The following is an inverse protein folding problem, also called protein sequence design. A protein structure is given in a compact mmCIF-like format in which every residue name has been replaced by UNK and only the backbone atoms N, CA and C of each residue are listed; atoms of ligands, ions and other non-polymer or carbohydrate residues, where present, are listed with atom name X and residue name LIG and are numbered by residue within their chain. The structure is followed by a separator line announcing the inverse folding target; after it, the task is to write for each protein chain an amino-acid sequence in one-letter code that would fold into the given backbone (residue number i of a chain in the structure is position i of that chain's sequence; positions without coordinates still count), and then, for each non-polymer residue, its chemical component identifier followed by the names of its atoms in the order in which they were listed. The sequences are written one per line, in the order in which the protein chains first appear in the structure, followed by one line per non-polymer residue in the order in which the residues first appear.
data_IF_895149892138
#
_entry.id   IF_895149892138
#
_cell.length_a   1.000
_cell.length_b   1.000
_cell.length_c   1.000
_cell.angle_alpha   90.00
_cell.angle_beta   90.00
_cell.angle_gamma   90.00
#
_symmetry.space_group_name_H-M   'P 1'
#
loop_
_entity.id
_entity.type
_entity.pdbx_description
1 polymer ?
#
# COMPACT_ATOMS: atom_id res chain seq x y z
N UNK A 1 -11.61 -20.50 -49.37
CA UNK A 1 -13.05 -20.49 -50.08
C UNK A 1 -13.41 -18.82 -49.38
N UNK A 2 -13.66 -18.05 -50.17
CA UNK A 2 -14.27 -16.70 -50.31
C UNK A 2 -15.55 -16.67 -49.00
N UNK A 3 -15.41 -16.07 -48.23
CA UNK A 3 -17.18 -15.07 -47.70
C UNK A 3 -16.78 -14.33 -46.99
N UNK A 4 -16.83 -13.10 -47.64
CA UNK A 4 -17.13 -11.71 -46.78
C UNK A 4 -18.47 -11.84 -45.88
N UNK A 5 -18.36 -10.59 -45.26
CA UNK A 5 -19.59 -9.97 -44.94
C UNK A 5 -20.66 -10.72 -43.33
N UNK A 6 -20.11 -9.78 -42.30
CA UNK A 6 -21.36 -8.63 -42.51
C UNK A 6 -21.41 -7.75 -40.80
N UNK A 7 -21.13 -6.05 -41.36
CA UNK A 7 -21.06 -4.79 -40.84
C UNK A 7 -22.60 -4.53 -40.21
N UNK A 8 -22.22 -4.37 -39.09
CA UNK A 8 -23.65 -3.00 -38.61
C UNK A 8 -22.72 -2.49 -37.37
N UNK A 9 -22.60 -1.64 -37.56
CA UNK A 9 -23.40 0.36 -38.17
C UNK A 9 -24.42 0.57 -36.45
N UNK A 10 -23.58 1.03 -36.00
CA UNK A 10 -24.42 1.43 -34.59
C UNK A 10 -24.33 2.87 -34.06
N UNK A 11 -24.48 4.23 -35.13
CA UNK A 11 -23.97 4.82 -34.45
C UNK A 11 -23.63 5.98 -33.21
N UNK A 12 -23.94 5.82 -32.38
CA UNK A 12 -24.14 6.89 -31.39
C UNK A 12 -23.80 8.31 -31.63
N UNK A 13 -24.64 9.25 -31.57
CA UNK A 13 -23.75 10.46 -31.98
C UNK A 13 -24.86 11.31 -31.05
N UNK A 14 -24.54 12.02 -30.01
CA UNK A 14 -26.06 13.03 -29.48
C UNK A 14 -24.44 13.66 -28.01
N UNK A 15 -24.64 15.19 -27.86
CA UNK A 15 -25.15 16.23 -28.30
C UNK A 15 -24.81 17.14 -26.85
N UNK A 16 -23.65 17.91 -27.49
CA UNK A 16 -23.95 19.04 -26.44
C UNK A 16 -24.57 20.03 -25.96
N UNK A 17 -24.75 20.72 -24.93
CA UNK A 17 -25.52 21.59 -24.71
C UNK A 17 -24.86 22.01 -23.61
N UNK A 18 -24.42 23.86 -24.21
CA UNK A 18 -23.77 24.54 -23.48
C UNK A 18 -25.28 25.47 -22.69
N UNK A 19 -25.27 25.61 -21.46
CA UNK A 19 -26.08 27.23 -21.16
C UNK A 19 -25.27 27.57 -20.43
N UNK A 20 -24.87 28.61 -21.37
CA UNK A 20 -24.68 30.54 -20.68
C UNK A 20 -25.97 31.33 -20.34
N UNK A 21 -25.99 31.52 -19.35
CA UNK A 21 -26.86 32.61 -17.83
C UNK A 21 -26.31 33.23 -18.06
N UNK A 22 -27.32 34.36 -19.13
CA UNK A 22 -26.99 35.88 -19.28
C UNK A 22 -27.71 36.66 -17.67
N UNK A 23 -26.99 37.59 -17.75
CA UNK A 23 -27.52 38.27 -16.89
C UNK A 23 -26.83 39.90 -17.16
N UNK A 24 -26.33 41.48 -17.45
CA UNK A 24 -28.22 41.83 -18.29
C UNK A 24 -27.31 43.53 -18.59
N UNK A 25 -28.15 43.95 -19.64
CA UNK A 25 -27.91 45.35 -20.46
C UNK A 25 -28.23 46.55 -19.53
N UNK A 26 -27.28 47.88 -18.93
CA UNK A 26 -27.60 48.93 -20.05
C UNK A 26 -27.12 49.97 -19.70
N UNK A 27 -26.20 50.99 -19.26
CA UNK A 27 -26.75 51.86 -20.28
C UNK A 27 -25.55 53.20 -20.57
N UNK A 28 -25.35 53.83 -21.84
CA UNK A 28 -24.76 54.85 -22.01
C UNK A 28 -24.97 56.05 -21.39
N UNK A 29 -23.28 56.61 -21.16
CA UNK A 29 -23.73 58.05 -20.83
C UNK A 29 -22.45 58.54 -20.89
N UNK A 30 -21.75 59.74 -21.50
CA UNK A 30 -20.97 60.87 -21.96
C UNK A 30 -20.02 61.04 -20.93
N UNK A 31 -18.62 61.08 -21.04
CA UNK A 31 -17.40 62.22 -20.20
C UNK A 31 -17.95 63.54 -20.04
N UNK A 32 -17.48 64.73 -19.64
CA UNK A 32 -16.29 64.44 -18.63
C UNK A 32 -16.35 65.42 -17.61
N UNK A 33 -15.08 65.29 -17.02
CA UNK A 33 -13.92 66.20 -15.77
C UNK A 33 -13.87 66.17 -14.49
N UNK A 34 -12.66 65.94 -14.47
CA UNK A 34 -12.16 65.91 -12.53
C UNK A 34 -12.42 67.51 -11.93
N UNK A 35 -11.61 67.64 -10.86
CA UNK A 35 -11.53 66.53 -9.39
C UNK A 35 -11.67 67.34 -8.68
N UNK A 36 -12.25 66.21 -7.26
CA UNK A 36 -12.17 66.57 -6.23
C UNK A 36 -11.70 65.82 -5.12
N UNK A 37 -10.57 66.14 -4.14
CA UNK A 37 -9.93 65.56 -3.08
C UNK A 37 -10.72 64.86 -2.35
N UNK A 38 -11.13 63.77 -2.36
CA UNK A 38 -11.70 63.39 -0.79
C UNK A 38 -10.89 62.46 -0.47
N UNK A 39 -9.71 62.14 0.93
CA UNK A 39 -8.75 61.87 1.76
C UNK A 39 -9.70 60.99 2.68
N UNK A 40 -10.19 59.61 1.86
CA UNK A 40 -11.19 58.70 2.55
C UNK A 40 -9.72 58.21 3.46
N UNK A 41 -9.66 58.86 4.62
CA UNK A 41 -9.00 57.96 5.35
C UNK A 41 -9.76 56.27 5.49
N UNK A 42 -8.95 55.55 4.93
CA UNK A 42 -8.93 54.02 5.21
C UNK A 42 -8.45 53.90 6.59
N UNK A 43 -9.45 53.75 7.06
CA UNK A 43 -9.29 53.29 9.22
C UNK A 43 -9.38 51.94 8.46
N UNK A 44 -7.84 51.41 7.94
CA UNK A 44 -8.01 49.75 8.39
C UNK A 44 -7.96 49.40 9.40
N UNK A 45 -9.40 48.78 9.61
CA UNK A 45 -9.76 47.99 10.79
C UNK A 45 -8.80 46.89 10.52
N UNK A 46 -7.27 46.86 11.13
CA UNK A 46 -6.93 45.76 11.87
C UNK A 46 -7.76 45.28 12.56
N UNK A 47 -8.31 44.03 11.84
CA UNK A 47 -9.29 43.04 12.53
C UNK A 47 -7.97 42.61 12.85
N UNK A 48 -8.50 42.43 14.42
CA UNK A 48 -7.47 41.87 15.39
C UNK A 48 -7.42 40.49 15.53
N UNK A 49 -7.61 39.26 14.43
CA UNK A 49 -7.61 38.17 13.90
C UNK A 49 -6.98 37.89 15.74
N UNK A 50 -7.99 36.39 15.98
CA UNK A 50 -7.79 35.87 16.85
C UNK A 50 -7.85 34.09 16.71
N UNK A 51 -6.48 33.66 17.31
CA UNK A 51 -5.94 32.29 17.03
C UNK A 51 -6.95 31.42 17.31
N UNK A 52 -7.66 30.15 16.27
CA UNK A 52 -9.00 29.42 16.96
C UNK A 52 -8.01 27.76 16.73
N UNK A 53 -8.51 26.90 17.61
CA UNK A 53 -7.79 25.19 18.02
C UNK A 53 -9.22 24.55 17.97
N UNK A 54 -8.74 23.46 16.66
CA UNK A 54 -10.51 22.44 16.77
C UNK A 54 -9.43 21.18 16.54
N UNK A 55 -10.27 20.14 16.48
CA UNK A 55 -9.98 18.78 15.99
C UNK A 55 -10.32 18.59 14.89
N UNK A 56 -9.30 17.88 14.27
CA UNK A 56 -9.89 17.96 12.97
C UNK A 56 -10.28 16.62 12.17
N UNK A 57 -9.78 15.58 12.86
CA UNK A 57 -9.70 13.92 13.14
C UNK A 57 -9.55 13.74 14.32
N UNK A 58 -10.02 12.18 15.09
CA UNK A 58 -10.64 11.60 16.16
C UNK A 58 -10.85 10.32 15.74
N UNK A 59 -10.48 9.46 15.43
CA UNK A 59 -11.22 7.99 15.72
C UNK A 59 -9.97 6.69 15.14
N UNK A 60 -10.32 5.55 15.53
CA UNK A 60 -10.01 4.42 15.65
C UNK A 60 -9.81 4.18 14.13
N UNK A 61 -8.92 3.60 13.37
CA UNK A 61 -8.59 3.21 11.82
C UNK A 61 -7.89 1.46 11.96
N UNK A 62 -8.56 0.34 11.11
CA UNK A 62 -8.13 -0.28 10.78
C UNK A 62 -7.27 -0.27 9.71
N UNK A 63 -5.86 -0.35 9.66
CA UNK A 63 -4.60 -0.40 8.15
C UNK A 63 -4.57 -1.25 7.64
N UNK A 64 -5.47 -1.71 6.46
CA UNK A 64 -5.92 -2.97 5.71
C UNK A 64 -5.34 -2.39 4.57
N UNK A 65 -5.13 -0.97 4.31
CA UNK A 65 -4.73 -0.45 3.08
C UNK A 65 -4.49 0.96 3.53
N UNK A 66 -3.80 1.65 2.38
CA UNK A 66 -3.11 3.40 2.58
C UNK A 66 -4.28 3.93 2.41
N UNK A 67 -4.55 4.99 4.00
CA UNK A 67 -5.43 5.92 4.15
C UNK A 67 -5.16 7.16 3.91
N UNK A 68 -6.26 8.34 3.44
CA UNK A 68 -5.69 9.31 3.15
C UNK A 68 -7.28 10.07 4.15
N UNK A 69 -6.95 10.98 4.82
CA UNK A 69 -8.33 11.52 5.86
C UNK A 69 -7.86 13.22 5.67
N UNK A 70 -9.06 13.79 5.21
CA UNK A 70 -9.48 15.63 4.87
C UNK A 70 -9.84 15.94 4.49
N UNK A 71 -9.97 16.97 3.21
CA UNK A 71 -10.33 17.96 3.34
C UNK A 71 -10.17 19.07 4.87
N UNK A 72 -8.33 18.72 5.43
CA UNK A 72 -8.47 19.96 6.63
C UNK A 72 -8.11 21.21 5.80
N UNK A 73 -9.23 22.39 5.66
CA UNK A 73 -8.88 23.86 5.82
C UNK A 73 -8.56 24.64 6.84
N UNK A 74 -6.88 25.36 6.39
CA UNK A 74 -6.31 25.94 7.32
C UNK A 74 -6.34 27.71 6.62
N UNK A 75 -6.98 28.37 7.26
CA UNK A 75 -6.85 29.61 7.05
C UNK A 75 -5.49 31.03 6.78
N UNK A 76 -5.06 30.16 8.42
CA UNK A 76 -3.67 30.94 8.84
C UNK A 76 -2.67 30.12 9.34
N UNK A 77 -1.58 30.51 8.82
CA UNK A 77 -0.31 29.80 9.63
C UNK A 77 -0.73 29.02 11.07
N UNK A 78 -0.82 27.59 10.61
CA UNK A 78 -1.00 26.66 11.75
C UNK A 78 -0.09 25.85 12.29
N UNK A 79 0.26 25.92 13.82
CA UNK A 79 0.53 24.32 14.22
C UNK A 79 -0.53 22.89 14.24
N UNK A 80 -0.26 21.60 13.39
CA UNK A 80 -0.68 20.93 13.07
C UNK A 80 -0.21 19.46 14.23
N UNK A 81 -0.90 19.08 15.16
CA UNK A 81 -0.47 17.98 15.75
C UNK A 81 -1.16 16.67 15.72
N UNK A 82 -0.32 15.74 15.27
CA UNK A 82 -1.33 14.66 15.47
C UNK A 82 -0.66 13.19 15.96
N UNK A 83 -1.78 13.01 17.43
CA UNK A 83 -1.37 11.93 17.99
C UNK A 83 -1.70 10.35 17.42
N UNK A 84 -0.78 9.50 17.37
CA UNK A 84 -0.70 8.39 16.72
C UNK A 84 -0.60 7.57 17.85
N UNK A 85 -1.92 5.91 18.03
CA UNK A 85 -1.35 5.14 19.57
C UNK A 85 -1.52 3.72 18.23
N UNK A 86 -0.84 3.24 18.02
CA UNK A 86 -0.79 1.65 17.73
C UNK A 86 -1.68 0.73 18.85
N UNK A 87 -2.80 0.46 18.47
CA UNK A 87 -3.31 -0.46 19.20
C UNK A 87 -2.84 -1.92 19.36
N UNK A 88 -2.49 -2.47 17.79
CA UNK A 88 -2.16 -3.85 17.87
C UNK A 88 -2.07 -3.66 16.35
N UNK A 89 -1.36 -5.07 15.83
CA UNK A 89 -0.95 -5.96 15.03
C UNK A 89 0.45 -5.06 14.57
N UNK A 90 1.33 -4.15 14.74
CA UNK A 90 2.41 -3.49 14.52
C UNK A 90 3.08 -3.00 15.56
N UNK A 91 4.47 -2.97 15.54
CA UNK A 91 5.33 -1.79 16.23
C UNK A 91 5.18 -0.43 15.34
N UNK A 92 5.38 0.12 14.45
CA UNK A 92 5.07 0.68 13.56
C UNK A 92 4.35 0.49 12.34
N UNK A 93 4.44 1.90 11.68
CA UNK A 93 3.12 2.12 10.36
C UNK A 93 4.62 2.35 9.48
N UNK A 94 4.63 2.32 8.05
CA UNK A 94 5.53 2.58 6.84
C UNK A 94 5.39 4.38 6.88
N UNK A 95 4.44 4.90 7.11
CA UNK A 95 4.61 6.50 7.46
C UNK A 95 3.35 7.07 7.86
N UNK A 96 3.75 8.26 8.34
CA UNK A 96 2.66 9.26 8.58
C UNK A 96 2.73 10.75 7.53
N UNK A 97 2.00 11.11 6.64
CA UNK A 97 2.44 12.80 6.18
C UNK A 97 1.29 13.17 5.70
N UNK A 98 1.74 14.77 5.58
CA UNK A 98 0.76 15.69 5.28
C UNK A 98 0.95 16.03 3.50
N UNK A 99 0.37 16.32 2.87
CA UNK A 99 -0.10 16.45 1.48
C UNK A 99 -0.70 17.76 1.03
N UNK A 100 -0.60 18.83 0.35
CA UNK A 100 -1.37 19.51 0.13
C UNK A 100 -2.42 18.86 -1.05
N UNK A 101 -3.66 19.78 -1.18
CA UNK A 101 -5.12 18.56 -1.64
C UNK A 101 -4.80 18.59 -3.29
N UNK A 102 -3.55 19.40 -3.78
CA UNK A 102 -3.21 19.21 -5.22
C UNK A 102 -2.68 17.84 -5.66
N UNK A 103 -2.22 17.59 -4.48
CA UNK A 103 -1.08 16.62 -4.41
C UNK A 103 -1.72 15.24 -4.69
N UNK A 104 -3.40 14.87 -4.28
CA UNK A 104 -3.53 14.11 -3.80
C UNK A 104 -4.15 12.77 -5.07
N UNK A 105 -4.43 13.48 -5.93
CA UNK A 105 -4.71 12.37 -7.30
C UNK A 105 -3.55 12.11 -7.67
N UNK A 106 -2.21 12.49 -7.36
CA UNK A 106 -0.77 11.58 -7.64
C UNK A 106 -0.61 10.95 -6.75
N UNK A 107 -1.08 10.90 -5.72
CA UNK A 107 -0.80 9.85 -4.58
C UNK A 107 -1.62 8.67 -5.20
N UNK A 108 -2.97 8.92 -5.24
CA UNK A 108 -3.68 7.65 -5.15
C UNK A 108 -3.33 6.99 -6.88
N UNK A 109 -2.63 7.20 -7.62
CA UNK A 109 -1.47 7.16 -8.64
C UNK A 109 -0.62 6.70 -8.51
N UNK A 110 -0.12 6.40 -7.46
CA UNK A 110 1.33 5.68 -6.78
C UNK A 110 2.29 6.55 -7.57
N UNK A 111 2.53 8.10 -7.56
CA UNK A 111 3.55 8.45 -8.31
C UNK A 111 4.46 8.81 -6.98
N UNK A 112 5.88 8.86 -8.12
CA UNK A 112 7.18 9.20 -7.34
C UNK A 112 7.37 10.52 -7.05
N UNK A 113 6.48 11.53 -7.72
CA UNK A 113 6.84 12.64 -7.82
C UNK A 113 5.68 13.39 -7.03
N UNK A 114 5.75 13.31 -5.36
CA UNK A 114 4.78 14.16 -4.44
C UNK A 114 5.60 14.69 -3.63
N UNK A 115 4.88 15.86 -4.13
CA UNK A 115 5.09 17.28 -2.58
C UNK A 115 4.59 17.31 -1.25
N UNK A 116 5.44 16.67 0.05
CA UNK A 116 4.67 16.41 1.53
C UNK A 116 5.33 18.03 2.30
N UNK A 117 3.91 18.51 2.85
CA UNK A 117 4.59 19.40 3.72
C UNK A 117 5.10 18.95 5.10
N UNK A 118 4.84 17.36 5.26
CA UNK A 118 5.30 16.57 6.48
C UNK A 118 5.36 15.02 6.06
N UNK A 119 6.65 14.56 5.82
CA UNK A 119 6.57 12.85 5.77
C UNK A 119 7.46 12.64 7.49
N UNK A 120 6.83 11.36 7.98
CA UNK A 120 7.99 10.31 8.96
C UNK A 120 7.42 9.16 7.99
N UNK A 121 8.93 8.29 7.88
CA UNK A 121 8.73 7.00 8.02
C UNK A 121 8.71 5.78 9.43
N UNK A 122 8.48 4.64 8.89
CA UNK A 122 9.05 3.70 10.13
C UNK A 122 7.57 4.28 11.49
N UNK A 123 6.73 5.37 11.19
CA UNK A 123 6.52 5.93 12.38
C UNK A 123 5.87 4.83 13.40
N UNK A 124 6.30 5.34 14.86
CA UNK A 124 5.61 4.94 16.29
C UNK A 124 4.63 5.55 17.09
N UNK A 125 4.00 5.30 17.51
CA UNK A 125 3.05 5.43 18.67
C UNK A 125 3.34 6.83 19.30
N UNK A 126 2.96 7.98 19.30
CA UNK A 126 3.84 9.15 19.47
C UNK A 126 3.04 10.50 19.04
N UNK A 127 3.66 11.59 19.46
CA UNK A 127 2.86 13.08 18.65
C UNK A 127 3.99 13.40 17.42
N UNK A 128 2.95 14.13 16.63
CA UNK A 128 3.70 14.36 15.44
C UNK A 128 3.26 15.78 15.02
N UNK A 129 4.30 16.32 14.74
CA UNK A 129 3.88 17.84 13.99
C UNK A 129 4.40 18.85 13.28
N UNK A 130 3.17 19.31 12.50
CA UNK A 130 3.94 19.99 11.76
C UNK A 130 3.23 21.43 11.43
N UNK A 131 4.07 22.40 10.84
CA UNK A 131 3.65 23.86 10.91
C UNK A 131 3.24 23.86 8.87
N UNK A 132 1.92 24.41 8.82
CA UNK A 132 1.55 24.68 7.81
C UNK A 132 0.77 26.00 7.72
N UNK A 133 0.91 26.05 6.05
CA UNK A 133 0.34 28.06 5.55
C UNK A 133 -1.03 27.63 5.29
N UNK A 134 -1.62 28.88 5.11
CA UNK A 134 -2.89 28.47 4.42
C UNK A 134 -3.32 28.03 3.63
N UNK A 135 -4.16 27.06 3.49
CA UNK A 135 -4.41 25.94 2.50
C UNK A 135 -4.98 24.71 2.53
N UNK A 136 -5.21 23.70 1.77
CA UNK A 136 -6.46 22.53 1.96
C UNK A 136 -5.28 21.06 2.12
N UNK A 137 -5.26 20.41 3.35
CA UNK A 137 -4.32 19.31 3.12
C UNK A 137 -5.33 18.01 3.41
N UNK A 138 -4.27 17.07 3.22
CA UNK A 138 -5.04 15.53 3.81
C UNK A 138 -3.67 15.38 4.11
N UNK A 139 -3.95 14.39 5.16
CA UNK A 139 -3.00 13.76 5.94
C UNK A 139 -3.24 12.08 6.11
N UNK A 140 -1.47 11.75 5.36
CA UNK A 140 -2.25 9.88 4.68
C UNK A 140 -1.15 9.62 5.39
N UNK A 141 -1.83 8.18 5.84
CA UNK A 141 -1.89 6.88 6.68
C UNK A 141 -1.03 5.52 6.03
N UNK A 142 0.34 5.24 6.27
CA UNK A 142 0.67 4.01 5.51
C UNK A 142 0.13 2.60 6.22
N UNK A 143 0.25 1.83 5.52
CA UNK A 143 -0.31 0.56 6.35
C UNK A 143 1.48 0.24 7.37
N UNK A 144 1.10 -1.07 8.09
CA UNK A 144 1.78 -1.40 8.81
C UNK A 144 3.25 -1.88 8.35
N UNK A 145 4.38 -1.66 9.22
CA UNK A 145 5.10 -1.98 8.96
C UNK A 145 5.87 -3.91 8.89
N UNK A 146 6.69 -4.14 7.99
CA UNK A 146 6.92 -5.85 7.92
C UNK A 146 7.44 -6.41 9.21
N UNK A 147 6.95 -7.60 9.40
CA UNK A 147 7.44 -8.10 10.64
C UNK A 147 8.59 -9.88 10.33
N UNK A 148 9.45 -9.09 10.31
CA UNK A 148 10.39 -10.68 10.05
C UNK A 148 9.95 -11.87 10.96
N UNK A 149 9.70 -13.01 10.37
CA UNK A 149 9.05 -13.91 10.78
C UNK A 149 9.53 -15.04 10.63
N UNK A 150 9.27 -16.61 11.37
CA UNK A 150 9.78 -17.92 11.29
C UNK A 150 7.99 -17.94 10.54
N UNK A 151 7.69 -18.97 9.20
CA UNK A 151 6.62 -19.19 8.66
C UNK A 151 6.18 -20.68 9.00
N UNK A 152 7.43 -21.55 9.18
CA UNK A 152 7.48 -22.82 9.05
C UNK A 152 9.05 -23.44 9.08
N UNK A 153 9.29 -24.08 10.59
CA UNK A 153 10.19 -25.01 10.53
C UNK A 153 10.08 -26.11 11.11
N UNK A 154 10.95 -27.09 10.39
CA UNK A 154 11.34 -28.55 11.22
C UNK A 154 12.38 -29.54 10.32
N UNK A 155 11.98 -30.78 11.03
CA UNK A 155 12.83 -31.69 9.79
C UNK A 155 11.99 -33.01 9.53
N UNK A 156 12.01 -33.54 8.29
CA UNK A 156 11.60 -34.07 7.44
C UNK A 156 12.40 -35.42 7.15
N UNK A 157 12.01 -36.25 6.86
CA UNK A 157 12.76 -38.01 6.46
C UNK A 157 11.76 -38.36 5.00
N UNK A 158 12.74 -37.89 3.96
CA UNK A 158 11.49 -38.34 2.29
C UNK A 158 12.41 -39.28 1.88
N UNK A 159 11.17 -40.41 1.90
CA UNK A 159 11.79 -41.49 1.47
C UNK A 159 12.15 -41.59 0.08
N UNK A 160 12.77 -42.48 -0.47
CA UNK A 160 13.20 -42.70 -2.17
C UNK A 160 12.25 -42.86 -2.82
N UNK A 161 12.07 -41.94 -3.88
CA UNK A 161 10.98 -41.60 -4.95
C UNK A 161 9.71 -41.17 -4.12
N UNK A 162 9.46 -40.41 -3.44
CA UNK A 162 8.65 -39.49 -2.62
C UNK A 162 8.79 -38.16 -2.22
N UNK A 163 8.17 -37.37 -2.16
CA UNK A 163 7.79 -36.18 -1.71
C UNK A 163 7.16 -35.55 -0.72
N UNK A 164 7.28 -34.70 0.35
CA UNK A 164 6.75 -34.25 1.46
C UNK A 164 6.14 -32.72 0.85
N UNK A 165 4.87 -32.58 1.48
CA UNK A 165 4.40 -30.74 1.52
C UNK A 165 4.44 -30.29 2.70
N UNK A 166 4.72 -29.41 3.19
CA UNK A 166 4.86 -28.49 3.97
C UNK A 166 3.82 -27.49 3.91
N UNK A 167 2.86 -27.59 5.36
CA UNK A 167 1.65 -26.03 4.74
C UNK A 167 2.35 -24.79 5.63
N UNK A 168 2.43 -23.93 4.41
CA UNK A 168 2.60 -22.53 5.55
C UNK A 168 1.28 -21.53 5.34
N UNK A 169 0.86 -21.52 6.51
CA UNK A 169 -0.38 -20.75 6.38
C UNK A 169 0.00 -19.35 6.50
N UNK A 170 -0.05 -18.52 5.33
CA UNK A 170 -0.25 -16.88 5.37
C UNK A 170 -1.55 -16.65 5.31
N UNK A 171 -2.40 -16.90 6.35
CA UNK A 171 -3.64 -16.00 6.73
C UNK A 171 -3.97 -15.30 7.72
N UNK A 172 -4.73 -14.39 7.22
CA UNK A 172 -4.98 -12.70 8.11
C UNK A 172 -3.60 -12.58 7.89
N UNK A 173 -3.35 -11.85 6.78
CA UNK A 173 -2.13 -10.91 6.83
C UNK A 173 -2.87 -9.90 5.47
N UNK A 174 -2.01 -9.17 5.44
CA UNK A 174 -1.82 -8.01 3.68
C UNK A 174 -1.42 -8.89 2.67
N UNK A 175 0.02 -8.96 2.62
CA UNK A 175 0.56 -9.64 2.15
C UNK A 175 2.19 -10.04 3.02
N UNK A 176 2.71 -10.99 2.13
CA UNK A 176 4.51 -11.29 2.78
C UNK A 176 5.20 -10.98 1.71
N UNK A 177 6.39 -10.60 1.83
CA UNK A 177 7.61 -10.29 0.95
C UNK A 177 8.58 -11.05 1.25
N UNK A 178 9.69 -10.78 0.58
CA UNK A 178 11.07 -11.30 1.06
C UNK A 178 11.04 -12.61 1.52
N UNK A 179 10.41 -13.73 0.85
CA UNK A 179 10.28 -15.02 1.87
C UNK A 179 10.96 -15.85 1.05
N UNK A 180 11.78 -16.64 2.18
CA UNK A 180 12.93 -17.54 1.85
C UNK A 180 13.09 -18.74 2.30
N UNK A 181 13.39 -19.84 1.61
CA UNK A 181 13.51 -21.51 2.37
C UNK A 181 14.93 -21.45 2.53
N UNK A 182 15.14 -21.57 3.75
CA UNK A 182 16.56 -22.27 4.12
C UNK A 182 16.76 -24.02 4.34
N UNK A 183 17.28 -24.96 3.30
CA UNK A 183 17.19 -26.26 3.60
C UNK A 183 18.58 -26.36 3.87
N UNK A 184 18.84 -27.50 5.29
CA UNK A 184 19.59 -28.57 5.15
C UNK A 184 19.82 -29.59 5.29
N UNK A 185 19.89 -30.40 3.93
CA UNK A 185 20.06 -31.98 3.82
C UNK A 185 21.09 -32.31 4.25
N UNK A 186 21.03 -33.58 5.43
CA UNK A 186 22.31 -34.45 6.23
C UNK A 186 22.53 -35.43 5.43
N UNK A 187 22.32 -35.74 3.69
CA UNK A 187 22.97 -36.70 3.22
C UNK A 187 23.48 -35.87 2.17
N UNK A 188 25.04 -36.07 1.58
CA UNK A 188 25.59 -35.25 0.26
C UNK A 188 24.78 -35.63 -1.18
N UNK A 189 23.30 -34.79 -0.91
CA UNK A 189 22.64 -34.91 -2.29
C UNK A 189 21.65 -34.25 -2.28
N UNK A 190 21.13 -34.15 -3.19
CA UNK A 190 20.05 -32.66 -4.20
C UNK A 190 18.39 -33.05 -3.80
N UNK A 191 17.77 -32.25 -3.37
CA UNK A 191 16.14 -32.44 -4.01
C UNK A 191 15.46 -31.80 -4.82
N UNK A 192 14.33 -31.59 -5.22
CA UNK A 192 13.75 -31.02 -5.60
C UNK A 192 12.50 -30.10 -4.99
N UNK A 193 12.96 -28.34 -4.65
CA UNK A 193 11.94 -27.79 -3.98
C UNK A 193 11.10 -26.71 -4.99
N UNK A 194 9.91 -27.06 -4.61
CA UNK A 194 9.13 -26.37 -5.26
C UNK A 194 7.84 -25.66 -4.17
N UNK A 195 7.21 -24.55 -4.62
CA UNK A 195 6.77 -23.67 -3.50
C UNK A 195 5.56 -22.87 -4.38
N UNK A 196 4.50 -23.46 -3.81
CA UNK A 196 2.83 -23.04 -4.78
C UNK A 196 1.91 -23.22 -3.90
N UNK A 197 0.08 -22.46 -4.57
CA UNK A 197 -0.88 -22.08 -3.66
C UNK A 197 -1.27 -23.84 -3.06
N UNK A 198 -1.82 -23.67 -2.27
CA UNK A 198 -2.53 -25.33 -1.95
C UNK A 198 -3.71 -26.24 -2.85
N UNK A 199 -4.10 -25.25 -4.12
CA UNK A 199 -5.07 -25.37 -5.19
C UNK A 199 -4.34 -26.07 -6.35
N UNK A 200 -2.77 -25.06 -6.19
CA UNK A 200 -2.05 -26.01 -7.15
C UNK A 200 -1.26 -27.39 -6.94
N UNK A 201 -0.76 -27.27 -5.62
CA UNK A 201 -0.56 -28.51 -4.33
C UNK A 201 -1.56 -29.93 -5.05
N UNK A 202 -2.76 -29.36 -5.01
CA UNK A 202 -3.74 -30.34 -5.21
C UNK A 202 -3.61 -31.58 -6.59
N UNK A 203 -3.50 -30.44 -7.59
CA UNK A 203 -2.79 -30.65 -9.03
C UNK A 203 -1.80 -31.42 -9.31
N UNK A 204 -0.60 -30.65 -8.78
CA UNK A 204 0.70 -31.70 -8.17
C UNK A 204 0.57 -33.29 -7.62
N UNK A 205 -0.33 -33.43 -6.87
CA UNK A 205 -0.68 -34.80 -6.25
C UNK A 205 -1.36 -35.22 -7.05
N UNK A 206 -2.33 -35.09 -7.79
CA UNK A 206 -2.75 -35.40 -8.89
C UNK A 206 -2.06 -36.21 -10.47
N UNK A 207 -0.58 -35.87 -10.16
CA UNK A 207 -0.10 -35.79 -11.10
C UNK A 207 -0.22 -35.09 -12.48
N UNK A 208 -0.73 -33.58 -12.49
CA UNK A 208 -0.88 -32.48 -13.27
C UNK A 208 0.48 -31.66 -13.41
N UNK A 209 0.41 -30.18 -13.95
CA UNK A 209 1.46 -29.46 -13.67
C UNK A 209 1.09 -28.39 -12.97
N UNK A 210 1.03 -28.04 -11.82
CA UNK A 210 0.93 -27.10 -10.78
C UNK A 210 1.73 -25.86 -11.78
N UNK A 211 0.95 -24.05 -11.57
CA UNK A 211 1.83 -23.38 -11.33
C UNK A 211 2.35 -23.00 -10.34
N UNK A 212 4.04 -23.12 -10.30
CA UNK A 212 4.63 -22.32 -9.01
C UNK A 212 5.06 -21.32 -8.81
N UNK A 213 5.15 -20.80 -7.55
CA UNK A 213 5.11 -19.93 -7.39
C UNK A 213 7.21 -19.51 -7.44
N UNK A 214 7.61 -20.47 -7.01
CA UNK A 214 9.13 -20.75 -7.06
C UNK A 214 9.11 -22.41 -7.50
N UNK A 215 10.39 -22.60 -8.13
CA UNK A 215 10.93 -24.00 -8.21
C UNK A 215 12.42 -24.04 -8.59
N UNK A 216 12.88 -25.00 -8.21
CA UNK A 216 14.46 -25.39 -7.70
C UNK A 216 14.87 -26.87 -8.27
N UNK A 217 15.66 -26.99 -8.98
CA UNK A 217 15.32 -28.70 -9.76
C UNK A 217 16.69 -28.52 -8.88
N UNK A 218 17.49 -30.29 -8.64
CA UNK A 218 18.19 -30.58 -7.58
C UNK A 218 19.18 -29.13 -6.72
N UNK A 219 18.46 -28.47 -6.13
CA UNK A 219 18.57 -28.10 -4.72
C UNK A 219 19.32 -28.94 -4.26
N UNK A 220 20.77 -28.31 -3.27
CA UNK A 220 21.85 -28.66 -2.57
C UNK A 220 21.34 -28.07 -0.91
N UNK A 221 21.88 -27.79 0.14
CA UNK A 221 21.72 -27.43 0.95
C UNK A 221 22.46 -25.91 1.31
N UNK A 222 21.29 -25.13 1.21
CA UNK A 222 21.42 -23.30 0.87
C UNK A 222 20.55 -22.79 1.10
N UNK A 223 19.99 -21.65 0.60
CA UNK A 223 18.96 -20.46 1.24
C UNK A 223 18.55 -20.28 -0.30
N UNK A 224 17.27 -20.27 -0.76
CA UNK A 224 16.15 -20.17 -1.79
C UNK A 224 14.93 -19.19 -1.75
N UNK A 225 15.15 -18.15 -2.24
CA UNK A 225 14.04 -16.80 -2.62
C UNK A 225 12.89 -17.85 -2.96
N UNK A 226 11.93 -17.55 -2.32
CA UNK A 226 10.48 -17.67 -2.78
C UNK A 226 9.37 -16.66 -3.66
N UNK A 227 9.48 -15.41 -3.04
CA UNK A 227 9.21 -14.28 -4.02
C UNK A 227 9.94 -13.65 -5.31
N UNK A 228 11.20 -14.11 -4.56
CA UNK A 228 12.44 -13.48 -6.05
C UNK A 228 13.08 -14.57 -6.35
N UNK A 229 12.29 -16.00 -6.71
CA UNK A 229 12.36 -16.70 -6.65
C UNK A 229 11.93 -16.84 -8.76
N UNK A 230 12.81 -18.11 -9.17
CA UNK A 230 11.98 -18.17 -10.58
C UNK A 230 11.26 -19.51 -10.12
N UNK A 231 10.03 -19.34 -11.32
CA UNK A 231 9.71 -18.51 -12.62
C UNK A 231 9.39 -17.27 -12.54
N UNK A 232 8.55 -17.13 -11.01
CA UNK A 232 7.51 -15.79 -10.96
C UNK A 232 8.13 -14.95 -10.21
N UNK A 233 9.28 -14.38 -10.30
CA UNK A 233 9.66 -13.31 -9.27
C UNK A 233 8.31 -12.19 -9.01
N UNK A 234 7.86 -12.43 -7.87
CA UNK A 234 6.68 -11.75 -7.56
C UNK A 234 7.45 -10.69 -6.52
N UNK A 235 7.08 -9.40 -6.13
CA UNK A 235 6.87 -8.06 -5.74
C UNK A 235 6.93 -8.75 -3.89
N UNK A 236 5.81 -9.73 -3.99
CA UNK A 236 5.16 -9.93 -2.96
C UNK A 236 3.69 -11.14 -2.98
N UNK A 237 3.91 -11.78 -2.17
CA UNK A 237 2.22 -12.96 -2.28
C UNK A 237 1.23 -12.83 -1.03
N UNK A 238 0.18 -13.09 -2.17
CA UNK A 238 -1.22 -12.75 -1.51
C UNK A 238 -1.59 -13.77 -0.53
N UNK A 239 -2.02 -13.56 0.56
CA UNK A 239 -2.86 -14.31 1.73
C UNK A 239 -3.65 -15.72 1.04
N UNK A 240 -3.10 -16.87 1.41
CA UNK A 240 -3.45 -17.62 0.53
C UNK A 240 -2.68 -19.17 1.81
N UNK A 241 -2.76 -20.65 1.19
CA UNK A 241 -2.20 -21.46 2.01
C UNK A 241 -1.22 -21.96 1.23
N UNK A 242 -0.25 -22.11 1.41
CA UNK A 242 0.75 -22.01 0.49
C UNK A 242 1.62 -23.63 0.99
N UNK A 243 2.44 -24.46 0.13
CA UNK A 243 3.24 -25.27 0.35
C UNK A 243 4.86 -25.34 -0.30
N UNK A 244 5.42 -25.74 0.89
CA UNK A 244 7.04 -26.16 0.19
C UNK A 244 7.08 -27.49 -0.14
N UNK A 245 7.19 -27.56 -0.98
CA UNK A 245 7.72 -29.62 -1.48
C UNK A 245 9.02 -29.56 -1.31
N UNK A 246 9.60 -30.77 -0.46
CA UNK A 246 10.50 -31.04 -0.49
C UNK A 246 10.08 -32.94 -1.32
N UNK A 247 10.87 -32.69 -2.54
CA UNK A 247 10.64 -33.04 -3.59
C UNK A 247 12.29 -34.64 -4.09
N UNK A 248 12.19 -35.72 -3.36
CA UNK A 248 13.17 -36.44 -3.48
C UNK A 248 12.76 -37.76 -4.56
N UNK A 249 11.24 -37.99 -5.49
CA UNK A 249 11.01 -38.51 -6.36
C UNK A 249 12.38 -38.71 -7.70
N UNK A 250 12.83 -38.49 -7.88
CA UNK A 250 14.46 -38.88 -8.65
C UNK A 250 15.47 -40.10 -7.73
N UNK A 251 15.34 -39.86 -6.55
CA UNK A 251 16.20 -40.73 -5.87
C UNK A 251 15.27 -42.06 -6.12
N UNK A 252 16.32 -42.76 -6.21
CA UNK A 252 15.59 -44.30 -6.24
C UNK A 252 16.09 -45.56 -5.30
N UNK A 253 17.09 -44.81 -4.36
CA UNK A 253 17.68 -45.74 -3.24
C UNK A 253 17.87 -45.08 -2.05
N UNK A 254 17.52 -43.49 -2.04
CA UNK A 254 18.72 -43.21 -0.98
C UNK A 254 17.34 -42.35 -0.51
N UNK A 255 17.12 -42.80 0.93
CA UNK A 255 15.91 -41.48 1.59
C UNK A 255 16.97 -40.02 2.28
N UNK A 256 15.80 -39.19 2.16
CA UNK A 256 16.69 -37.56 3.08
C UNK A 256 15.88 -36.79 3.85
N UNK A 257 17.05 -36.65 4.79
CA UNK A 257 16.75 -36.37 6.14
C UNK A 257 17.16 -34.15 5.78
N UNK A 258 15.79 -33.95 5.80
CA UNK A 258 16.06 -32.24 5.38
C UNK A 258 15.43 -31.26 6.82
N UNK A 259 16.41 -30.66 7.51
CA UNK A 259 16.14 -29.37 7.92
C UNK A 259 15.45 -28.10 7.73
N UNK A 260 14.52 -27.93 7.84
CA UNK A 260 14.20 -26.48 6.91
C UNK A 260 13.25 -25.44 7.80
N UNK A 261 13.48 -24.20 7.25
CA UNK A 261 13.26 -23.24 7.93
C UNK A 261 13.27 -22.00 6.93
N UNK A 262 11.59 -21.60 6.90
CA UNK A 262 10.67 -20.68 6.37
C UNK A 262 10.58 -19.31 6.86
N UNK A 263 11.08 -18.38 6.22
CA UNK A 263 10.91 -17.07 6.71
C UNK A 263 10.72 -16.11 5.61
N UNK A 264 10.10 -14.99 5.99
CA UNK A 264 9.41 -13.39 5.26
C UNK A 264 9.59 -12.47 6.35
N UNK A 265 9.18 -11.55 5.53
CA UNK A 265 8.75 -10.11 6.15
C UNK A 265 7.23 -10.02 5.79
N UNK A 266 6.14 -9.86 7.06
CA UNK A 266 5.00 -10.49 6.81
C UNK A 266 4.54 -9.02 7.28
N UNK A 267 3.13 -8.37 6.58
CA UNK A 267 2.60 -7.43 6.72
C UNK A 267 0.78 -7.77 7.29
N UNK A 268 0.91 -7.46 8.46
CA UNK A 268 -0.17 -7.50 9.43
C UNK A 268 -1.21 -7.02 9.08
N UNK A 269 -2.49 -6.64 8.73
CA UNK A 269 -3.58 -5.43 9.07
C UNK A 269 -3.41 -4.55 10.43
N UNK A 270 -3.32 -3.47 11.10
CA UNK A 270 -2.85 -2.86 12.34
C UNK A 270 -4.12 -2.14 12.30
N UNK A 271 -4.22 -1.60 13.72
CA UNK A 271 -5.27 -1.31 14.26
C UNK A 271 -4.72 0.26 15.14
N UNK A 272 -5.15 0.98 14.71
CA UNK A 272 -4.10 2.53 15.03
C UNK A 272 -5.60 3.44 15.96
N UNK A 273 -5.22 4.91 16.52
CA UNK A 273 -5.74 5.74 17.01
C UNK A 273 -4.97 6.59 16.38
N UNK A 274 -5.76 7.57 15.51
CA UNK A 274 -5.23 8.90 15.05
C UNK A 274 -6.19 9.76 15.63
N UNK A 275 -5.70 10.99 16.25
CA UNK A 275 -5.92 12.55 15.95
C UNK A 275 -5.24 13.48 15.54
N UNK A 276 -6.17 14.24 14.82
CA UNK A 276 -5.24 15.42 14.09
C UNK A 276 -6.11 16.79 14.79
N UNK A 277 -5.04 17.52 15.69
CA UNK A 277 -5.56 19.03 15.87
C UNK A 277 -4.55 19.86 15.43
N UNK A 278 -5.47 21.18 15.23
CA UNK A 278 -5.13 22.54 14.70
C UNK A 278 -5.28 23.53 15.57
N UNK A 279 -4.02 24.14 15.40
CA UNK A 279 -3.54 25.58 16.30
C UNK A 279 -3.66 26.43 15.60
N UNK A 280 -4.24 27.62 15.61
CA UNK A 280 -3.89 28.62 14.87
C UNK A 280 -2.54 29.72 15.03
N UNK A 281 -1.36 29.81 14.38
CA UNK A 281 -0.47 30.31 15.34
C UNK A 281 -0.62 32.42 15.38
N UNK A 282 0.21 32.89 15.94
CA UNK A 282 -0.13 34.06 16.03
C UNK A 282 0.86 34.80 15.18
#
# INVERSE_FOLDING_TARGET
MVALKKLYAGAILLLVVFATGCIGTSTNSNQPSSPSSTTLSSTETSQQWTPSSWVAYDNDITLDSQYYIGDIEITHTSKVTMQLDIISGAESISYLAIIPASELEKWKEDSTSLTYEFISHHVKSGTYTATLSPGTYYVLVGIADPIYMTLAEGTEVIDAGKYIGIPISLSNILYAENVKATIDIRENLDINLDFMRASEFQIYQEGGTPRVVASYEKAESGTYDITNGPPSYLDWIDPDIYYLILDNSYSLFTDKTVDYTVMGDIVYPARIHLKVKVEETR
#
